data_IF_014101867870
#
_entry.id   IF_014101867870
#
_cell.length_a   1.000
_cell.length_b   1.000
_cell.length_c   1.000
_cell.angle_alpha   90.00
_cell.angle_beta   90.00
_cell.angle_gamma   90.00
#
_symmetry.space_group_name_H-M   'P 1'
#
loop_
_entity.id
_entity.type
_entity.pdbx_description
1 polymer ?
#
# COMPACT_ATOMS: atom_id res chain seq x y z
N UNK A 1 63.67 -18.00 -14.77
CA UNK A 1 62.10 -17.83 -15.15
C UNK A 1 61.34 -18.42 -14.84
N UNK A 2 61.24 -18.87 -12.97
CA UNK A 2 60.08 -19.13 -12.53
C UNK A 2 59.36 -18.40 -11.77
N UNK A 3 59.67 -17.04 -11.35
CA UNK A 3 58.76 -15.77 -10.42
C UNK A 3 57.58 -15.23 -11.55
N UNK A 4 58.19 -15.44 -12.50
CA UNK A 4 57.23 -14.34 -13.29
C UNK A 4 55.93 -15.10 -13.57
N UNK A 5 56.15 -16.71 -13.87
CA UNK A 5 54.96 -17.73 -13.87
C UNK A 5 54.15 -17.45 -12.36
N UNK A 6 54.06 -17.58 -11.34
CA UNK A 6 53.49 -17.32 -10.42
C UNK A 6 52.74 -16.01 -10.20
N UNK A 7 53.30 -14.52 -10.43
CA UNK A 7 52.55 -13.49 -10.52
C UNK A 7 51.86 -13.05 -11.92
N UNK A 8 51.63 -13.92 -13.14
CA UNK A 8 50.31 -14.18 -14.04
C UNK A 8 49.62 -15.34 -13.29
N UNK A 9 49.75 -16.14 -12.61
CA UNK A 9 49.13 -16.55 -12.29
C UNK A 9 48.02 -16.34 -10.79
N UNK A 10 48.40 -15.34 -10.33
CA UNK A 10 47.86 -14.05 -9.30
C UNK A 10 46.80 -13.21 -9.88
N UNK A 11 47.64 -13.05 -10.58
CA UNK A 11 46.56 -11.73 -11.80
C UNK A 11 45.31 -12.12 -12.50
N UNK A 12 45.71 -13.46 -13.06
CA UNK A 12 44.69 -14.13 -13.60
C UNK A 12 43.36 -14.55 -12.93
N UNK A 13 43.86 -15.21 -11.95
CA UNK A 13 43.08 -15.79 -10.52
C UNK A 13 42.27 -14.32 -10.04
N UNK A 14 42.97 -12.93 -9.64
CA UNK A 14 42.35 -11.93 -9.08
C UNK A 14 41.49 -11.47 -10.23
N UNK A 15 41.81 -11.71 -11.27
CA UNK A 15 40.44 -11.06 -12.36
C UNK A 15 39.32 -12.43 -12.97
N UNK A 16 39.92 -13.18 -12.87
CA UNK A 16 38.40 -14.34 -12.73
C UNK A 16 37.27 -14.02 -11.10
N UNK A 17 37.82 -13.82 -10.40
CA UNK A 17 37.47 -13.71 -9.20
C UNK A 17 36.66 -12.36 -9.09
N UNK A 18 36.80 -10.92 -9.94
CA UNK A 18 36.18 -9.86 -9.89
C UNK A 18 35.38 -10.35 -10.92
N UNK A 19 35.69 -10.75 -12.12
CA UNK A 19 34.56 -11.12 -13.19
C UNK A 19 33.25 -11.95 -12.68
N UNK A 20 33.63 -12.67 -11.52
CA UNK A 20 32.37 -13.63 -10.91
C UNK A 20 32.02 -12.64 -10.17
N UNK A 21 32.12 -11.82 -9.40
CA UNK A 21 31.32 -10.70 -8.64
C UNK A 21 30.45 -9.74 -9.52
N UNK A 22 30.97 -9.06 -10.69
CA UNK A 22 30.02 -8.53 -12.08
C UNK A 22 28.80 -9.73 -12.30
N UNK A 23 28.94 -10.89 -12.29
CA UNK A 23 27.84 -11.72 -12.70
C UNK A 23 26.84 -11.83 -11.78
N UNK A 24 26.51 -11.23 -10.79
CA UNK A 24 25.80 -11.71 -9.73
C UNK A 24 24.19 -10.18 -9.64
N UNK A 25 24.30 -9.60 -10.49
CA UNK A 25 23.11 -8.94 -11.12
C UNK A 25 22.44 -9.15 -11.50
N UNK A 26 21.84 -10.31 -11.94
CA UNK A 26 21.09 -11.12 -12.83
C UNK A 26 19.45 -10.23 -12.47
N UNK A 27 19.71 -8.50 -12.22
CA UNK A 27 18.30 -8.03 -12.56
C UNK A 27 17.49 -8.29 -13.56
N UNK A 28 16.90 -9.75 -13.72
CA UNK A 28 16.03 -9.75 -15.08
C UNK A 28 14.95 -8.74 -15.10
N UNK A 29 14.46 -8.07 -15.96
CA UNK A 29 14.10 -6.88 -15.86
C UNK A 29 12.42 -7.75 -15.55
N UNK A 30 12.31 -7.60 -14.29
CA UNK A 30 10.78 -8.44 -14.03
C UNK A 30 9.35 -7.50 -14.22
N UNK A 31 8.63 -8.22 -14.66
CA UNK A 31 7.57 -6.96 -15.00
C UNK A 31 6.84 -7.10 -13.74
N UNK A 32 5.74 -5.90 -13.81
CA UNK A 32 5.17 -5.17 -12.24
C UNK A 32 4.26 -6.05 -11.49
N UNK A 33 3.65 -6.52 -12.46
CA UNK A 33 3.00 -8.22 -11.66
C UNK A 33 3.87 -9.02 -11.11
N UNK A 34 4.88 -9.70 -11.62
CA UNK A 34 6.23 -10.59 -10.90
C UNK A 34 6.63 -9.40 -9.96
N UNK A 35 7.33 -7.87 -9.51
CA UNK A 35 7.97 -7.77 -8.92
C UNK A 35 6.48 -7.77 -7.38
N UNK A 36 5.21 -7.29 -7.90
CA UNK A 36 4.01 -7.28 -7.19
C UNK A 36 3.80 -8.79 -6.52
N UNK A 37 4.15 -9.71 -6.88
CA UNK A 37 4.26 -10.80 -6.56
C UNK A 37 4.55 -11.53 -5.43
N UNK A 38 6.76 -10.68 -5.96
CA UNK A 38 7.58 -11.12 -4.76
C UNK A 38 7.51 -10.15 -4.00
N UNK A 39 6.98 -8.91 -3.86
CA UNK A 39 6.64 -7.83 -2.85
C UNK A 39 5.83 -8.87 -1.77
N UNK A 40 4.51 -9.12 -2.58
CA UNK A 40 3.70 -10.12 -1.23
C UNK A 40 3.89 -11.40 -0.54
N UNK A 41 4.76 -11.90 -1.60
CA UNK A 41 5.46 -12.91 -0.78
C UNK A 41 6.25 -12.87 0.09
N UNK A 42 6.99 -11.76 0.31
CA UNK A 42 8.15 -11.28 1.19
C UNK A 42 7.11 -11.08 2.17
N UNK A 43 6.28 -10.33 2.12
CA UNK A 43 5.51 -9.80 3.19
C UNK A 43 4.64 -10.85 3.71
N UNK A 44 4.59 -11.61 3.35
CA UNK A 44 3.53 -13.35 3.99
C UNK A 44 5.01 -13.72 4.25
N UNK A 45 6.28 -13.90 4.58
CA UNK A 45 7.37 -14.10 5.05
C UNK A 45 7.39 -13.44 6.32
N UNK A 46 7.33 -12.07 6.31
CA UNK A 46 7.89 -11.53 7.46
C UNK A 46 8.80 -10.70 7.02
N UNK A 47 9.43 -10.97 5.54
CA UNK A 47 10.57 -10.00 5.01
C UNK A 47 10.62 -8.86 4.73
N UNK A 48 10.10 -7.64 5.62
CA UNK A 48 9.66 -6.54 5.01
C UNK A 48 10.44 -5.95 4.15
N UNK A 49 11.47 -5.71 4.81
CA UNK A 49 12.92 -5.02 3.81
C UNK A 49 13.10 -5.24 2.17
N UNK A 50 13.29 -6.65 1.84
CA UNK A 50 13.00 -7.65 0.33
C UNK A 50 11.76 -7.10 -0.08
N UNK A 51 10.73 -6.86 0.75
CA UNK A 51 8.94 -6.55 0.40
C UNK A 51 9.26 -5.12 -0.04
N UNK A 52 9.64 -4.25 0.48
CA UNK A 52 10.07 -2.78 0.29
C UNK A 52 10.30 -2.30 -0.80
N UNK A 53 11.68 -3.14 -1.03
CA UNK A 53 12.31 -3.20 -2.39
C UNK A 53 11.71 -3.27 -3.36
N UNK A 54 10.81 -4.68 -3.68
CA UNK A 54 10.31 -5.31 -4.96
C UNK A 54 8.94 -4.23 -4.99
N UNK A 55 8.54 -3.73 -4.00
CA UNK A 55 7.51 -3.04 -4.39
C UNK A 55 8.07 -1.52 -4.73
N UNK A 56 8.90 -0.66 -4.02
CA UNK A 56 9.70 0.23 -4.72
C UNK A 56 10.10 0.61 -6.08
N UNK A 57 10.62 -0.84 -6.74
CA UNK A 57 10.89 -1.28 -8.20
C UNK A 57 9.57 -1.52 -8.98
N UNK A 58 8.66 -1.47 -8.13
CA UNK A 58 7.55 -1.51 -8.97
C UNK A 58 6.72 -0.26 -9.64
N UNK A 59 6.96 0.43 -8.04
CA UNK A 59 6.60 1.87 -8.07
C UNK A 59 7.13 2.98 -9.19
N UNK A 60 8.72 2.63 -9.25
CA UNK A 60 9.04 3.43 -10.53
C UNK A 60 8.77 2.68 -11.59
N UNK A 61 8.33 1.75 -12.24
CA UNK A 61 7.34 1.68 -13.71
C UNK A 61 5.94 1.74 -13.46
N UNK A 62 5.46 1.38 -12.53
CA UNK A 62 3.88 2.15 -12.50
C UNK A 62 3.85 3.13 -10.94
N UNK A 63 3.89 4.85 -10.97
CA UNK A 63 3.88 5.42 -9.87
C UNK A 63 2.81 5.76 -9.52
N UNK A 64 1.85 5.57 -10.89
CA UNK A 64 -0.02 5.97 -10.06
C UNK A 64 -0.68 5.16 -10.01
N UNK A 65 -0.05 3.42 -9.58
CA UNK A 65 -0.98 2.63 -9.50
C UNK A 65 -0.94 2.44 -7.82
N UNK A 66 -2.45 2.59 -7.31
CA UNK A 66 -2.74 2.43 -6.25
C UNK A 66 -2.27 1.48 -4.95
N UNK A 67 -2.18 0.37 -5.74
CA UNK A 67 -2.16 -1.01 -5.09
C UNK A 67 -1.04 -0.84 -5.19
N UNK A 68 0.17 -0.91 -5.35
CA UNK A 68 0.98 -0.43 -5.14
C UNK A 68 1.40 0.75 -4.31
N UNK A 69 1.56 1.42 -4.16
CA UNK A 69 1.19 2.37 -3.19
C UNK A 69 0.47 2.32 -1.55
N UNK A 70 -0.43 1.63 -1.81
CA UNK A 70 -0.56 0.79 -0.40
C UNK A 70 0.18 -0.18 -0.05
N UNK A 71 0.41 -1.12 -0.72
CA UNK A 71 1.64 -2.37 -0.27
C UNK A 71 2.67 -1.32 0.06
N UNK A 72 2.99 -0.29 -0.06
CA UNK A 72 4.66 0.21 0.29
C UNK A 72 3.66 0.73 1.21
N UNK A 73 2.94 1.79 1.80
CA UNK A 73 2.14 2.16 3.04
C UNK A 73 2.01 1.37 4.25
N UNK A 74 1.68 -0.04 3.98
CA UNK A 74 1.86 -0.97 4.82
C UNK A 74 2.77 -1.17 5.13
N UNK A 75 3.93 -2.04 4.43
CA UNK A 75 5.43 -2.48 4.52
C UNK A 75 5.94 -1.35 5.69
N UNK A 76 5.71 -0.04 5.15
CA UNK A 76 6.62 1.24 5.45
C UNK A 76 6.06 1.80 7.26
N UNK A 77 5.00 1.81 7.86
CA UNK A 77 4.29 1.57 8.53
C UNK A 77 5.16 0.23 9.47
N UNK A 78 5.07 -1.08 9.09
CA UNK A 78 5.54 -2.21 9.85
C UNK A 78 6.84 -1.61 10.28
N UNK A 79 7.30 -1.21 9.50
CA UNK A 79 8.96 -0.77 9.65
C UNK A 79 9.42 0.31 10.59
N UNK A 80 8.30 1.10 10.59
CA UNK A 80 8.16 1.93 11.49
C UNK A 80 8.60 3.45 10.55
N UNK A 81 9.02 2.96 9.54
CA UNK A 81 9.08 4.44 8.10
C UNK A 81 8.49 5.29 8.28
N UNK A 82 7.50 5.95 9.23
CA UNK A 82 5.82 6.82 9.50
C UNK A 82 6.58 8.15 8.32
N UNK A 83 7.68 9.02 8.18
CA UNK A 83 7.63 9.77 7.26
C UNK A 83 8.07 9.60 6.23
N UNK A 84 8.43 8.57 5.62
CA UNK A 84 8.31 8.10 4.15
C UNK A 84 7.56 7.41 4.11
N UNK A 85 6.09 7.10 4.94
CA UNK A 85 4.70 6.41 4.36
C UNK A 85 3.71 7.76 4.49
N UNK A 86 3.94 8.48 5.18
CA UNK A 86 3.12 9.70 5.15
C UNK A 86 2.59 10.78 3.67
N UNK A 87 3.48 10.86 3.14
CA UNK A 87 3.05 11.14 1.61
C UNK A 87 2.81 9.80 0.18
N UNK A 88 2.86 8.97 0.82
CA UNK A 88 2.37 7.56 -0.09
C UNK A 88 1.01 7.56 0.49
N UNK A 89 0.67 7.82 1.46
CA UNK A 89 -0.69 7.86 1.85
C UNK A 89 -1.63 8.90 1.32
N UNK A 90 -1.00 9.79 1.44
CA UNK A 90 -1.19 11.64 1.38
C UNK A 90 -1.94 10.88 -0.75
N UNK A 91 -1.04 10.61 -1.17
CA UNK A 91 -1.42 10.39 -2.97
C UNK A 91 -2.66 9.65 -2.97
N UNK A 92 -2.90 8.86 -1.87
CA UNK A 92 -3.80 7.66 -2.24
C UNK A 92 -5.11 8.35 -1.46
N UNK A 93 -4.87 9.01 -1.20
CA UNK A 93 -5.99 9.47 -0.03
C UNK A 93 -6.91 10.86 -0.73
N UNK A 94 -5.81 11.30 -2.03
CA UNK A 94 -6.25 12.05 -2.98
C UNK A 94 -6.86 11.40 -4.22
N UNK A 95 -6.71 10.38 -4.15
CA UNK A 95 -7.48 9.53 -5.45
C UNK A 95 -8.96 9.51 -4.78
N UNK A 96 -9.86 9.42 -6.11
CA UNK A 96 -11.41 9.59 -5.99
C UNK A 96 -11.91 8.10 -5.68
N UNK A 97 -12.42 7.75 -5.12
CA UNK A 97 -13.10 7.23 -3.91
C UNK A 97 -14.49 6.31 -5.20
N UNK A 98 -13.90 4.91 -5.42
CA UNK A 98 -15.26 4.37 -6.05
C UNK A 98 -15.35 2.98 -5.59
N UNK A 99 -16.54 2.38 -6.16
CA UNK A 99 -17.41 1.28 -5.44
C UNK A 99 -16.54 0.09 -5.99
N UNK A 100 -16.42 0.22 -7.41
CA UNK A 100 -15.67 -0.73 -8.39
C UNK A 100 -14.64 -0.87 -8.52
N UNK A 101 -13.93 -1.88 -8.40
CA UNK A 101 -12.33 -1.87 -9.24
C UNK A 101 -12.63 -1.54 -10.56
N UNK A 102 -12.85 -0.32 -11.34
CA UNK A 102 -12.95 0.39 -12.52
C UNK A 102 -11.37 0.26 -13.22
N UNK A 103 -11.12 -0.53 -14.14
CA UNK A 103 -9.74 -0.29 -14.76
C UNK A 103 -9.38 -0.05 -16.22
N UNK A 104 -8.48 0.92 -16.44
CA UNK A 104 -8.60 0.70 -18.05
C UNK A 104 -7.33 -0.18 -18.19
N UNK A 105 -7.61 -1.31 -19.42
CA UNK A 105 -7.08 -2.41 -19.97
C UNK A 105 -6.30 -2.04 -20.97
N UNK A 106 -5.05 -2.15 -21.34
CA UNK A 106 -4.21 -2.16 -22.22
C UNK A 106 -3.37 -3.10 -22.68
N UNK A 107 -3.59 -3.47 -23.76
CA UNK A 107 -3.04 -4.22 -24.67
C UNK A 107 -1.24 -4.01 -24.50
N UNK A 108 -0.08 -5.16 -24.35
CA UNK A 108 1.09 -4.99 -24.37
C UNK A 108 1.29 -5.89 -25.85
N UNK A 109 2.19 -5.08 -27.20
CA UNK A 109 2.45 -6.04 -28.32
C UNK A 109 1.35 -6.18 -29.09
N UNK A 110 1.88 -7.13 -29.89
CA UNK A 110 -0.05 -7.63 -30.85
C UNK A 110 -0.50 -8.79 -30.57
N UNK A 111 -0.72 -8.61 -28.93
CA UNK A 111 -1.28 -9.66 -28.90
C UNK A 111 -2.86 -10.00 -29.22
N UNK A 112 -3.60 -10.73 -29.51
CA UNK A 112 -5.13 -10.89 -29.79
C UNK A 112 -5.77 -11.47 -28.28
N UNK A 113 -5.38 -11.18 -27.77
CA UNK A 113 -5.93 -11.46 -26.14
C UNK A 113 -7.39 -11.39 -26.15
N UNK A 114 -7.67 -9.83 -26.22
CA UNK A 114 -8.95 -9.20 -26.51
C UNK A 114 -9.81 -9.33 -27.31
N UNK A 115 -9.30 -10.33 -28.37
CA UNK A 115 -10.44 -10.85 -29.44
C UNK A 115 -11.88 -11.06 -29.03
N UNK A 116 -12.96 -10.81 -29.49
CA UNK A 116 -14.19 -11.05 -28.89
C UNK A 116 -14.98 -10.39 -27.73
N UNK A 117 -14.10 -9.08 -27.26
CA UNK A 117 -14.50 -8.58 -26.16
C UNK A 117 -14.10 -6.74 -26.39
N UNK A 118 -13.32 -6.90 -27.73
CA UNK A 118 -12.99 -5.27 -28.36
C UNK A 118 -14.42 -4.94 -28.62
N UNK A 119 -14.99 -3.87 -27.90
CA UNK A 119 -15.98 -2.96 -28.60
C UNK A 119 -15.30 -2.18 -30.43
N UNK A 120 -16.11 -3.09 -30.71
CA UNK A 120 -16.14 -2.00 -32.44
C UNK A 120 -16.40 -0.63 -32.39
N UNK A 121 -17.09 0.24 -31.48
CA UNK A 121 -17.45 1.23 -30.91
C UNK A 121 -16.37 2.66 -30.45
N UNK A 122 -15.19 1.86 -30.06
CA UNK A 122 -13.97 2.83 -28.92
C UNK A 122 -13.23 2.73 -30.03
N UNK A 123 -12.71 3.70 -30.41
CA UNK A 123 -11.22 4.57 -30.94
C UNK A 123 -10.25 4.21 -30.30
N UNK A 124 -10.58 4.38 -28.78
CA UNK A 124 -9.41 4.67 -27.62
C UNK A 124 -8.53 3.10 -27.58
N UNK A 125 -7.47 3.64 -27.28
CA UNK A 125 -6.42 2.59 -26.78
C UNK A 125 -6.42 1.29 -25.79
N UNK A 126 -7.33 1.62 -24.97
CA UNK A 126 -8.13 0.74 -24.01
C UNK A 126 -9.26 0.10 -23.80
N UNK A 127 -9.52 -0.50 -23.06
CA UNK A 127 -11.03 -1.26 -22.85
C UNK A 127 -11.53 -0.90 -21.31
N UNK A 128 -12.06 -0.45 -21.07
CA UNK A 128 -12.95 -0.44 -19.99
C UNK A 128 -13.37 -1.84 -19.20
N UNK A 129 -12.90 -2.28 -17.83
CA UNK A 129 -13.16 -3.14 -17.47
C UNK A 129 -13.01 -3.14 -16.03
N UNK A 130 -14.01 -3.85 -15.35
CA UNK A 130 -14.10 -4.26 -14.13
C UNK A 130 -13.15 -5.33 -13.65
N UNK A 131 -11.89 -4.86 -12.75
CA UNK A 131 -11.06 -6.06 -11.74
C UNK A 131 -11.67 -6.85 -10.70
N UNK A 132 -12.03 -7.76 -11.34
CA UNK A 132 -12.86 -8.95 -10.17
C UNK A 132 -11.85 -10.21 -9.32
N UNK A 133 -11.16 -10.49 -9.82
CA UNK A 133 -10.10 -11.47 -9.36
C UNK A 133 -8.36 -11.07 -9.56
N UNK A 134 -7.34 -10.29 -9.13
CA UNK A 134 -6.42 -10.21 -9.17
C UNK A 134 -5.08 -11.12 -9.93
N UNK A 135 -5.40 -12.42 -9.15
CA UNK A 135 -4.74 -13.52 -9.20
C UNK A 135 -5.09 -14.66 -9.45
N UNK A 136 -5.44 -15.43 -10.97
CA UNK A 136 -5.78 -16.21 -11.04
C UNK A 136 -4.78 -17.35 -11.58
N UNK A 137 -5.09 -18.37 -11.61
CA UNK A 137 -4.07 -19.40 -11.88
C UNK A 137 -5.41 -20.85 -12.77
N UNK A 138 -4.93 -20.38 -14.44
CA UNK A 138 -5.78 -21.86 -14.87
C UNK A 138 -5.79 -22.99 -14.42
N UNK A 139 -7.10 -23.92 -14.52
CA UNK A 139 -7.00 -25.49 -14.51
C UNK A 139 -6.09 -26.06 -15.34
N UNK A 140 -5.10 -26.92 -14.98
CA UNK A 140 -4.12 -27.38 -16.26
C UNK A 140 -4.97 -28.91 -17.04
N UNK A 141 -5.77 -29.78 -15.65
CA UNK A 141 -6.59 -30.54 -15.87
C UNK A 141 -7.43 -30.62 -15.77
N UNK A 142 -8.84 -31.16 -16.41
CA UNK A 142 -9.95 -31.32 -16.64
C UNK A 142 -10.69 -32.16 -14.72
N UNK A 143 -11.73 -31.01 -15.06
CA UNK A 143 -13.12 -32.42 -13.73
C UNK A 143 -12.85 -31.52 -12.55
N UNK A 144 -11.78 -31.72 -11.42
CA UNK A 144 -11.64 -31.72 -10.18
C UNK A 144 -10.46 -30.60 -10.07
N UNK A 145 -11.33 -29.88 -9.05
CA UNK A 145 -10.50 -28.96 -8.87
C UNK A 145 -9.60 -29.02 -7.45
N UNK A 146 -9.66 -30.10 -6.76
CA UNK A 146 -8.71 -29.89 -5.39
C UNK A 146 -7.17 -30.30 -5.64
N UNK A 147 -6.74 -31.36 -6.78
CA UNK A 147 -5.28 -31.26 -6.85
C UNK A 147 -4.58 -29.92 -6.82
N UNK A 148 -5.14 -28.84 -8.07
CA UNK A 148 -4.16 -27.89 -8.55
C UNK A 148 -3.82 -27.07 -6.79
N UNK A 149 -4.52 -26.69 -5.54
CA UNK A 149 -4.35 -26.15 -4.48
C UNK A 149 -3.08 -27.34 -3.54
N UNK A 150 -2.62 -28.86 -4.41
CA UNK A 150 -1.98 -29.45 -3.31
C UNK A 150 -0.36 -29.08 -4.17
N UNK A 151 -0.59 -28.50 -5.51
CA UNK A 151 0.76 -29.21 -6.41
C UNK A 151 1.53 -28.02 -6.33
N UNK A 152 2.59 -27.96 -5.62
CA UNK A 152 4.31 -27.11 -5.53
C UNK A 152 4.72 -26.46 -6.71
N UNK A 153 4.79 -27.34 -7.73
CA UNK A 153 5.04 -26.65 -8.69
C UNK A 153 4.85 -25.73 -9.45
N UNK A 154 3.61 -24.90 -8.93
CA UNK A 154 2.93 -24.04 -9.22
C UNK A 154 3.41 -22.75 -9.25
N UNK A 155 4.76 -22.39 -9.37
CA UNK A 155 5.15 -21.37 -9.05
C UNK A 155 5.77 -20.75 -10.39
N UNK A 156 5.87 -21.50 -11.16
CA UNK A 156 6.02 -21.45 -12.77
C UNK A 156 5.04 -20.79 -13.63
N UNK A 157 4.02 -21.21 -12.96
CA UNK A 157 2.27 -21.04 -13.71
C UNK A 157 2.25 -19.85 -14.46
N UNK A 158 1.59 -19.00 -15.69
CA UNK A 158 1.10 -18.09 -16.23
C UNK A 158 0.10 -17.59 -15.18
N UNK A 159 -0.10 -16.66 -15.06
CA UNK A 159 -1.02 -16.25 -13.54
C UNK A 159 -1.85 -14.96 -14.92
N UNK A 160 -3.11 -14.40 -14.44
CA UNK A 160 -4.29 -14.24 -14.94
C UNK A 160 -5.04 -13.40 -14.41
N UNK A 161 -5.65 -12.36 -14.85
CA UNK A 161 -6.44 -11.70 -14.10
C UNK A 161 -7.99 -12.16 -14.84
N UNK A 162 -8.87 -11.86 -13.97
CA UNK A 162 -10.06 -12.17 -14.13
C UNK A 162 -10.79 -10.49 -14.11
N UNK A 163 -11.12 -10.35 -15.90
CA UNK A 163 -11.62 -8.86 -16.02
C UNK A 163 -13.18 -9.46 -16.56
N UNK A 164 -14.15 -8.51 -16.13
CA UNK A 164 -15.65 -7.78 -16.42
C UNK A 164 -15.58 -6.72 -17.46
N UNK A 165 -15.31 -6.92 -19.14
CA UNK A 165 -15.72 -5.78 -19.67
C UNK A 165 -16.61 -5.18 -19.96
N UNK A 166 -16.69 -3.88 -19.59
CA UNK A 166 -18.13 -2.81 -19.35
C UNK A 166 -18.52 -2.89 -20.40
N UNK A 167 -18.26 -2.95 -21.88
CA UNK A 167 -18.82 -2.67 -22.88
C UNK A 167 -19.37 -3.96 -23.89
N UNK A 168 -18.62 -5.22 -23.42
CA UNK A 168 -18.67 -6.10 -24.30
C UNK A 168 -19.93 -7.02 -22.75
N UNK A 169 -19.98 -6.82 -21.36
CA UNK A 169 -20.67 -7.38 -20.29
C UNK A 169 -20.55 -9.43 -20.53
N UNK A 170 -18.91 -9.44 -21.25
CA UNK A 170 -18.29 -10.68 -20.98
C UNK A 170 -17.33 -10.45 -19.75
N UNK A 171 -17.14 -11.46 -19.21
CA UNK A 171 -15.98 -11.85 -18.09
C UNK A 171 -15.11 -12.58 -19.23
N UNK A 172 -13.96 -12.16 -18.88
CA UNK A 172 -12.42 -13.10 -19.62
C UNK A 172 -11.20 -13.21 -18.39
N UNK A 173 -10.39 -14.55 -18.36
CA UNK A 173 -9.36 -14.65 -18.44
C UNK A 173 -8.01 -13.95 -19.17
N UNK A 174 -7.66 -13.20 -18.38
CA UNK A 174 -6.50 -12.37 -19.43
C UNK A 174 -4.85 -12.90 -18.94
N UNK A 175 -3.99 -13.16 -19.31
CA UNK A 175 -2.93 -13.17 -18.83
C UNK A 175 -2.23 -11.90 -18.50
N UNK A 176 -1.60 -12.00 -17.14
CA UNK A 176 -0.92 -10.91 -16.67
C UNK A 176 0.58 -9.97 -17.75
N UNK A 177 1.05 -11.11 -18.16
CA UNK A 177 2.42 -10.39 -19.00
C UNK A 177 1.81 -9.95 -20.67
N UNK A 178 0.53 -10.21 -20.85
CA UNK A 178 -0.12 -9.53 -22.51
C UNK A 178 -0.90 -8.37 -21.69
N UNK A 179 -0.94 -8.06 -21.01
CA UNK A 179 -2.01 -6.38 -20.45
C UNK A 179 -1.44 -5.64 -19.39
N UNK A 180 -1.31 -4.67 -19.84
CA UNK A 180 -1.25 -3.35 -18.41
C UNK A 180 -2.66 -3.16 -17.87
N UNK A 181 -2.39 -2.75 -16.61
CA UNK A 181 -3.84 -2.12 -16.29
C UNK A 181 -3.70 -1.13 -15.28
N UNK A 182 -4.35 -0.09 -15.61
CA UNK A 182 -4.75 1.43 -14.92
C UNK A 182 -5.48 1.43 -14.34
N UNK A 183 -5.37 2.00 -12.90
CA UNK A 183 -6.50 1.91 -12.01
C UNK A 183 -7.10 3.84 -12.23
N UNK A 184 -8.60 3.01 -12.53
CA UNK A 184 -9.17 4.66 -12.29
C UNK A 184 -9.53 5.86 -11.04
N UNK A 185 -9.47 4.53 -9.97
CA UNK A 185 -9.87 5.42 -8.77
C UNK A 185 -9.39 4.23 -7.28
N UNK A 186 -9.86 4.91 -6.43
CA UNK A 186 -9.50 3.63 -5.03
C UNK A 186 -10.38 3.04 -4.53
N UNK A 187 -10.77 1.72 -4.21
CA UNK A 187 -11.62 0.93 -3.50
C UNK A 187 -12.29 1.60 -2.21
N UNK A 188 -13.53 1.75 -1.63
CA UNK A 188 -13.87 1.89 -0.45
C UNK A 188 -13.05 1.81 0.70
N UNK A 189 -12.75 0.48 0.80
CA UNK A 189 -12.27 -0.63 1.96
C UNK A 189 -10.38 -0.11 1.95
N UNK A 190 -10.23 -0.19 0.43
CA UNK A 190 -8.21 0.70 0.12
C UNK A 190 -8.46 1.77 1.15
N UNK A 191 -9.23 2.70 0.53
CA UNK A 191 -9.67 4.40 1.51
C UNK A 191 -9.75 4.58 2.78
N UNK A 192 -10.57 3.66 3.15
CA UNK A 192 -10.51 3.26 4.82
C UNK A 192 -9.35 2.98 5.26
N UNK A 193 -8.54 1.95 4.91
CA UNK A 193 -7.76 1.57 5.28
C UNK A 193 -6.69 2.39 5.32
N UNK A 194 -6.23 3.08 4.49
CA UNK A 194 -5.21 3.81 4.40
C UNK A 194 -5.47 5.14 5.12
N UNK A 195 -6.48 5.62 5.03
CA UNK A 195 -6.95 6.97 6.29
C UNK A 195 -6.81 6.22 7.69
N UNK A 196 -7.15 5.07 8.24
CA UNK A 196 -6.54 4.30 9.82
C UNK A 196 -5.35 4.29 9.56
N UNK A 197 -4.32 3.84 8.54
CA UNK A 197 -2.92 3.87 8.79
C UNK A 197 -2.50 5.55 8.67
N UNK A 198 -2.94 6.44 8.44
CA UNK A 198 -2.48 7.37 8.23
C UNK A 198 -2.89 8.23 9.44
N UNK A 199 -3.90 7.81 9.94
CA UNK A 199 -4.11 8.74 11.43
C UNK A 199 -3.19 8.10 12.85
N UNK A 200 -2.45 7.02 12.07
CA UNK A 200 -1.59 6.02 12.99
C UNK A 200 -0.20 6.66 12.58
N UNK A 201 0.25 6.71 11.39
CA UNK A 201 1.19 7.85 10.90
C UNK A 201 1.59 8.94 11.85
N UNK A 202 0.40 9.93 11.64
CA UNK A 202 0.17 11.10 12.14
C UNK A 202 0.68 11.51 13.85
N UNK A 203 -0.32 10.50 14.44
CA UNK A 203 0.03 10.40 15.93
C UNK A 203 1.40 9.95 16.17
N UNK A 204 2.14 9.03 15.91
CA UNK A 204 3.80 8.54 15.38
C UNK A 204 4.69 9.49 15.32
N UNK A 205 3.88 10.39 14.13
CA UNK A 205 5.54 11.54 13.72
C UNK A 205 5.42 12.41 14.54
N UNK A 206 3.89 13.06 15.33
CA UNK A 206 3.47 14.25 16.91
C UNK A 206 4.06 13.74 17.91
N UNK A 207 4.44 12.28 17.96
CA UNK A 207 4.87 11.60 19.59
C UNK A 207 6.57 11.70 19.29
N UNK A 208 7.10 12.01 17.67
CA UNK A 208 8.47 11.66 17.61
C UNK A 208 9.08 13.46 17.29
N UNK A 209 8.22 14.07 17.10
CA UNK A 209 8.40 15.31 16.93
C UNK A 209 8.80 15.98 18.55
N UNK A 210 8.10 15.53 19.36
CA UNK A 210 8.24 16.30 20.59
C UNK A 210 8.01 17.46 21.03
N UNK A 211 6.93 17.31 20.09
CA UNK A 211 6.11 19.06 19.80
C UNK A 211 5.03 19.26 20.84
N UNK A 212 5.99 19.11 22.19
CA UNK A 212 4.60 19.53 22.88
C UNK A 212 5.16 21.23 23.27
N UNK A 213 4.20 21.66 22.37
CA UNK A 213 4.39 23.27 22.32
C UNK A 213 4.21 23.66 23.30
N UNK A 214 5.09 24.36 24.04
CA UNK A 214 5.14 24.53 25.58
C UNK A 214 3.74 25.40 25.33
N UNK A 215 2.42 24.75 26.26
CA UNK A 215 1.34 25.22 26.62
C UNK A 215 1.50 25.99 27.93
N UNK A 216 1.11 27.11 27.49
CA UNK A 216 1.15 28.27 27.98
C UNK A 216 -0.22 28.04 28.81
N UNK A 217 0.04 27.31 30.01
CA UNK A 217 -0.64 26.96 31.02
C UNK A 217 -0.97 27.77 32.03
N UNK A 218 -2.75 28.34 32.23
CA UNK A 218 -3.01 29.22 33.11
C UNK A 218 -3.44 28.72 34.73
N UNK A 219 -3.07 28.72 35.58
CA UNK A 219 -3.51 28.28 36.99
C UNK A 219 -4.74 28.56 37.47
N UNK A 220 -5.68 28.06 37.49
CA UNK A 220 -7.11 28.39 38.26
C UNK A 220 -7.08 28.02 39.46
N UNK A 221 -7.31 28.47 40.16
CA UNK A 221 -7.36 28.72 42.02
C UNK A 221 -8.57 27.66 42.03
N UNK A 222 -8.22 26.70 42.68
CA UNK A 222 -9.45 26.04 43.53
C UNK A 222 -10.17 26.60 44.53
N UNK A 223 -11.30 25.84 44.73
CA UNK A 223 -12.26 26.52 45.43
C UNK A 223 -13.19 25.66 45.96
N UNK A 224 -14.49 25.51 46.46
CA UNK A 224 -15.56 24.99 47.04
C UNK A 224 -16.76 25.85 46.52
N UNK A 225 -17.41 25.22 45.53
CA UNK A 225 -18.43 26.15 44.96
C UNK A 225 -19.91 25.23 45.00
N UNK A 226 -21.18 25.82 45.12
CA UNK A 226 -22.35 25.09 45.69
C UNK A 226 -22.87 24.97 44.35
N UNK A 227 -23.00 23.76 44.01
CA UNK A 227 -24.03 22.90 43.07
C UNK A 227 -25.29 22.47 43.31
N UNK A 228 -26.31 22.65 42.07
CA UNK A 228 -27.84 22.66 42.85
C UNK A 228 -28.33 23.77 42.72
N UNK A 229 -29.74 24.00 43.38
CA UNK A 229 -30.47 24.89 43.27
C UNK A 229 -31.58 24.86 43.90
N UNK A 230 -32.11 25.56 44.94
CA UNK A 230 -33.11 25.41 45.57
C UNK A 230 -34.55 26.45 44.55
N UNK A 231 -34.25 27.10 43.64
CA UNK A 231 -34.95 27.95 42.65
C UNK A 231 -35.15 27.17 41.99
N UNK A 232 -34.26 25.94 41.37
CA UNK A 232 -34.35 25.62 40.35
C UNK A 232 -35.30 24.23 39.81
N UNK A 233 -35.29 23.33 38.66
CA UNK A 233 -36.33 22.53 38.90
C UNK A 233 -36.04 21.12 39.96
N UNK A 234 -37.17 20.37 40.32
CA UNK A 234 -37.13 19.40 41.44
C UNK A 234 -35.65 18.60 41.22
N UNK A 235 -35.07 18.22 40.36
CA UNK A 235 -34.16 17.49 39.92
C UNK A 235 -32.56 18.00 40.09
N UNK A 236 -32.71 19.49 40.41
CA UNK A 236 -31.11 20.28 40.59
C UNK A 236 -30.87 20.48 42.08
N UNK A 237 -31.95 19.98 42.80
CA UNK A 237 -31.47 19.90 44.33
C UNK A 237 -31.21 18.31 44.96
N UNK A 238 -30.39 18.56 45.95
CA UNK A 238 -30.03 19.87 46.82
C UNK A 238 -29.32 20.17 46.67
N UNK A 239 -29.23 21.84 46.95
CA UNK A 239 -28.01 22.41 47.03
C UNK A 239 -26.67 21.99 48.22
N UNK A 240 -25.58 21.13 47.36
CA UNK A 240 -24.32 20.56 48.08
C UNK A 240 -23.07 21.06 47.60
N UNK A 241 -21.70 21.12 48.65
CA UNK A 241 -21.27 21.61 47.88
C UNK A 241 -19.60 20.84 47.50
N UNK A 242 -19.39 21.35 46.52
CA UNK A 242 -18.17 20.69 45.35
C UNK A 242 -16.79 21.09 45.46
N UNK A 243 -16.24 20.61 45.87
CA UNK A 243 -14.62 21.19 45.95
C UNK A 243 -13.82 21.06 45.06
N UNK A 244 -12.91 22.15 44.33
CA UNK A 244 -12.26 21.28 43.33
C UNK A 244 -10.77 22.10 43.71
N UNK A 245 -9.99 21.02 43.58
CA UNK A 245 -8.66 21.17 43.47
C UNK A 245 -8.28 22.41 42.39
N UNK A 246 -6.95 23.33 42.61
CA UNK A 246 -6.83 24.10 41.27
C UNK A 246 -6.06 23.03 40.32
N UNK A 247 -5.96 23.73 39.44
CA UNK A 247 -6.09 22.83 37.97
C UNK A 247 -5.05 23.82 37.34
N UNK A 248 -5.01 23.64 35.90
CA UNK A 248 -4.20 24.29 34.96
C UNK A 248 -4.88 24.00 34.08
N UNK A 249 -5.47 25.10 32.89
CA UNK A 249 -6.16 25.42 32.01
C UNK A 249 -5.14 25.70 30.68
N UNK A 250 -5.55 25.44 29.51
CA UNK A 250 -4.66 26.14 28.51
C UNK A 250 -5.22 27.47 28.42
N UNK A 251 -4.30 28.65 28.07
CA UNK A 251 -4.80 30.20 27.87
C UNK A 251 -6.14 30.75 26.86
N UNK A 252 -5.46 29.62 25.94
CA UNK A 252 -6.37 29.53 24.46
C UNK A 252 -7.37 28.55 23.86
N UNK A 253 -8.48 28.96 23.49
CA UNK A 253 -9.25 27.71 23.38
C UNK A 253 -8.92 26.70 21.73
N UNK A 254 -8.99 25.65 22.15
CA UNK A 254 -8.29 24.63 21.26
C UNK A 254 -9.23 24.64 19.99
N UNK A 255 -8.19 25.07 19.14
CA UNK A 255 -9.04 24.94 17.48
C UNK A 255 -9.45 23.77 17.03
N UNK A 256 -9.52 24.02 15.45
CA UNK A 256 -10.42 22.39 14.85
C UNK A 256 -8.81 22.10 14.35
N UNK A 257 -8.05 23.37 13.57
CA UNK A 257 -6.62 22.85 13.41
C UNK A 257 -5.79 22.13 14.16
N UNK A 258 -5.70 22.58 15.76
CA UNK A 258 -4.96 22.07 16.90
C UNK A 258 -6.19 20.73 17.05
N UNK A 259 -7.41 20.45 17.15
CA UNK A 259 -7.82 18.76 16.86
C UNK A 259 -8.03 17.71 15.90
N UNK A 260 -7.64 18.04 14.93
CA UNK A 260 -7.22 17.41 13.57
C UNK A 260 -6.04 17.22 13.34
#
# INVERSE_FOLDING_TARGET
>A
MPVVQYTFKYLLSICIISFSILLSSANVFANVPELLAQGDNHRLMGDYLEAEKAYTEALAKEPKNYRILKSLVEVKVTLEKYAEAKPLAEKILALKVMLQKKVKVFVVGQSGVLKGVISPVTRTPYHMAELVDETVVASEFGKTNMRNYLDTNTKNKVTYYRLFFLESGKMKLVPKNEVKIEYIGVPRLDHERVQELYAKIQSKLIDASGSAKKLELVTVKGGCFDMGSSKGAVLEGPVHKVCLSSFKIDKYEVTQKSFQ
#
